data_IF_303520358485
#
_entry.id   IF_303520358485
#
_cell.length_a   1.000
_cell.length_b   1.000
_cell.length_c   1.000
_cell.angle_alpha   90.00
_cell.angle_beta   90.00
_cell.angle_gamma   90.00
#
_symmetry.space_group_name_H-M   'P 1'
#
loop_
_entity.id
_entity.type
_entity.pdbx_description
1 polymer ?
#
# COMPACT_ATOMS: atom_id res chain seq x y z
N UNK A 1 44.29 -14.48 38.76
CA UNK A 1 43.11 -14.24 37.39
C UNK A 1 42.28 -14.64 37.81
N UNK A 2 40.74 -13.89 37.56
CA UNK A 2 39.61 -14.74 37.90
C UNK A 2 38.42 -14.34 36.58
N UNK A 3 38.65 -14.24 35.62
CA UNK A 3 37.55 -13.86 34.61
C UNK A 3 37.27 -14.60 33.48
N UNK A 4 36.97 -15.70 34.32
CA UNK A 4 36.69 -16.90 33.13
C UNK A 4 35.46 -17.44 33.01
N UNK A 5 34.13 -17.03 33.80
CA UNK A 5 33.01 -17.82 34.12
C UNK A 5 32.38 -16.57 33.41
N UNK A 6 32.04 -15.44 33.92
CA UNK A 6 31.33 -14.16 33.22
C UNK A 6 31.18 -14.11 31.53
N UNK A 7 32.17 -14.38 31.03
CA UNK A 7 32.08 -14.69 29.56
C UNK A 7 31.66 -15.68 28.54
N UNK A 8 31.05 -16.86 29.43
CA UNK A 8 30.27 -18.29 29.04
C UNK A 8 29.16 -17.75 28.96
N UNK A 9 28.34 -16.90 30.15
CA UNK A 9 27.24 -16.42 30.04
C UNK A 9 26.92 -15.66 29.20
N UNK A 10 27.38 -14.74 29.16
CA UNK A 10 26.76 -13.47 27.91
C UNK A 10 26.32 -14.18 26.74
N UNK A 11 26.82 -15.23 25.87
CA UNK A 11 26.61 -16.37 24.73
C UNK A 11 25.51 -16.96 24.35
N UNK A 12 24.69 -17.42 25.58
CA UNK A 12 23.23 -17.84 25.53
C UNK A 12 22.33 -16.99 25.97
N UNK A 13 22.42 -15.70 26.16
CA UNK A 13 21.08 -15.21 26.12
C UNK A 13 20.73 -14.96 24.94
N UNK A 14 19.16 -15.67 24.76
CA UNK A 14 18.19 -15.66 23.62
C UNK A 14 18.15 -14.08 23.32
N UNK A 15 18.50 -13.50 22.09
CA UNK A 15 17.54 -12.45 21.32
C UNK A 15 16.39 -12.08 21.34
N UNK A 16 16.09 -11.63 23.05
CA UNK A 16 14.53 -10.63 22.76
C UNK A 16 14.39 -10.33 21.22
N UNK A 17 13.51 -10.87 20.81
CA UNK A 17 13.08 -9.91 19.29
C UNK A 17 12.40 -8.44 19.35
N UNK A 18 11.71 -7.58 20.25
CA UNK A 18 11.66 -6.42 20.37
C UNK A 18 10.48 -6.68 19.12
N UNK A 19 8.83 -6.91 18.99
CA UNK A 19 8.08 -6.94 18.43
C UNK A 19 8.00 -5.35 17.67
N UNK A 20 8.08 -5.66 16.37
CA UNK A 20 7.86 -4.50 15.03
C UNK A 20 6.43 -3.30 15.87
N UNK A 21 6.93 -2.46 16.15
CA UNK A 21 5.92 -1.25 17.01
C UNK A 21 5.70 -0.34 15.50
N UNK A 22 4.28 -0.66 14.86
CA UNK A 22 3.93 0.24 13.60
C UNK A 22 2.91 1.49 14.31
N UNK A 23 2.77 2.57 14.08
CA UNK A 23 1.95 3.61 14.48
C UNK A 23 1.53 4.28 13.34
N UNK A 24 0.32 4.83 13.52
CA UNK A 24 -0.52 5.16 12.48
C UNK A 24 -0.90 5.95 12.75
N UNK A 25 -1.13 7.29 12.35
CA UNK A 25 -1.48 8.99 12.76
C UNK A 25 -2.35 9.61 11.70
N UNK A 26 -3.38 10.12 11.67
CA UNK A 26 -4.32 10.81 10.91
C UNK A 26 -4.74 12.08 11.79
N UNK A 27 -4.77 13.20 11.35
CA UNK A 27 -4.95 14.38 11.50
C UNK A 27 -6.08 15.30 10.63
N UNK A 28 -7.33 15.38 10.55
CA UNK A 28 -8.45 15.79 9.77
C UNK A 28 -8.86 16.63 10.50
N UNK A 29 -8.79 18.01 9.42
CA UNK A 29 -9.44 19.29 9.30
C UNK A 29 -10.83 19.91 8.69
N UNK A 30 -11.80 19.57 9.13
CA UNK A 30 -13.06 19.83 8.21
C UNK A 30 -14.07 20.89 8.83
N UNK A 31 -13.80 22.64 8.40
CA UNK A 31 -15.15 22.99 8.66
C UNK A 31 -15.67 23.44 10.37
N UNK A 32 -14.52 23.15 10.93
CA UNK A 32 -14.68 23.45 12.51
C UNK A 32 -14.52 22.23 13.56
N UNK A 33 -14.32 20.91 12.75
CA UNK A 33 -14.43 19.28 13.54
C UNK A 33 -12.65 19.43 13.03
N UNK A 34 -12.36 19.02 14.42
CA UNK A 34 -10.80 18.50 13.92
C UNK A 34 -10.72 17.36 14.42
N UNK A 35 -10.14 16.02 13.60
CA UNK A 35 -10.44 14.39 14.94
C UNK A 35 -9.02 14.26 14.02
N UNK A 36 -8.36 13.54 15.52
CA UNK A 36 -6.95 13.22 15.37
C UNK A 36 -7.27 11.26 15.88
N UNK A 37 -6.55 10.34 14.60
CA UNK A 37 -6.51 9.27 15.13
C UNK A 37 -5.14 8.89 15.04
N UNK A 38 -5.25 8.10 16.15
CA UNK A 38 -3.69 7.30 16.60
C UNK A 38 -4.18 5.37 16.52
N UNK A 39 -3.04 4.81 15.74
CA UNK A 39 -3.37 3.66 16.16
C UNK A 39 -1.69 3.20 16.43
N UNK A 40 -1.82 2.59 17.18
CA UNK A 40 -0.38 2.19 17.54
C UNK A 40 -0.46 0.50 18.15
N UNK A 41 0.42 -0.39 17.21
CA UNK A 41 0.23 -1.97 16.76
C UNK A 41 1.57 -2.57 16.77
N UNK A 42 1.19 -3.90 16.95
CA UNK A 42 2.48 -4.89 16.88
C UNK A 42 2.46 -5.94 15.70
N UNK A 43 1.20 -5.26 14.87
CA UNK A 43 0.93 -6.21 13.73
C UNK A 43 1.65 -5.79 12.46
N UNK A 44 2.27 -6.92 12.25
CA UNK A 44 2.94 -7.06 10.89
C UNK A 44 2.56 -6.38 9.65
N UNK A 45 1.05 -7.25 9.46
CA UNK A 45 -0.15 -6.73 8.65
C UNK A 45 0.12 -5.14 8.31
N UNK A 46 0.44 -4.41 7.19
CA UNK A 46 -0.08 -3.15 6.49
C UNK A 46 -1.08 -3.10 6.50
N UNK A 47 -1.89 -1.82 7.04
CA UNK A 47 -3.16 -1.52 7.03
C UNK A 47 -3.67 -0.22 6.72
N UNK A 48 -4.65 0.21 6.19
CA UNK A 48 -4.69 1.49 5.43
C UNK A 48 -5.85 1.80 6.65
N UNK A 49 -5.78 2.99 6.58
CA UNK A 49 -6.72 3.94 7.48
C UNK A 49 -7.39 4.77 6.34
N UNK A 50 -8.57 4.99 6.88
CA UNK A 50 -10.01 5.84 5.64
C UNK A 50 -10.74 6.39 6.84
N UNK A 51 -11.00 7.33 5.83
CA UNK A 51 -11.88 8.40 6.56
C UNK A 51 -13.00 9.34 5.40
N UNK A 52 -14.22 8.50 4.96
CA UNK A 52 -15.24 8.67 4.76
C UNK A 52 -16.45 9.36 4.70
N UNK A 53 -16.59 10.82 4.02
CA UNK A 53 -17.88 11.49 4.98
C UNK A 53 -19.28 11.00 3.72
N UNK A 54 -20.03 10.33 4.19
CA UNK A 54 -21.14 10.50 3.20
C UNK A 54 -21.27 11.32 2.11
N UNK A 55 -21.84 12.06 3.04
CA UNK A 55 -22.91 13.56 2.48
C UNK A 55 -22.50 14.39 3.27
N UNK A 56 -21.95 15.66 2.21
CA UNK A 56 -22.00 16.86 2.76
C UNK A 56 -22.97 17.82 2.30
N UNK A 57 -23.36 18.79 2.83
CA UNK A 57 -24.66 20.02 2.90
C UNK A 57 -24.02 21.05 3.34
N UNK A 58 -24.36 22.11 2.06
CA UNK A 58 -24.26 23.48 2.54
C UNK A 58 -25.61 23.78 1.99
N UNK A 59 -26.19 24.54 3.20
CA UNK A 59 -27.33 24.90 3.98
C UNK A 59 -27.29 26.53 4.63
N UNK A 60 -27.68 27.63 3.68
CA UNK A 60 -27.44 28.78 4.44
C UNK A 60 -26.42 29.03 5.09
N UNK A 61 -25.34 29.24 4.69
CA UNK A 61 -24.37 29.43 4.88
C UNK A 61 -23.46 28.10 6.05
N UNK A 62 -24.16 27.51 6.28
CA UNK A 62 -23.91 26.48 7.35
C UNK A 62 -23.37 24.99 6.40
N UNK A 63 -22.44 24.28 7.03
CA UNK A 63 -21.74 22.99 6.36
C UNK A 63 -21.85 21.85 7.12
N UNK A 64 -23.20 20.72 6.76
CA UNK A 64 -23.64 20.18 6.91
C UNK A 64 -23.08 18.62 7.12
N UNK A 65 -22.40 17.93 8.01
CA UNK A 65 -21.12 16.48 8.06
C UNK A 65 -22.19 15.89 8.56
N UNK A 66 -23.29 14.89 7.85
CA UNK A 66 -24.07 14.23 8.41
C UNK A 66 -23.43 12.56 9.34
N UNK A 67 -22.64 12.44 8.52
CA UNK A 67 -21.81 11.49 9.00
C UNK A 67 -19.91 11.33 8.71
N UNK A 68 -19.49 10.53 9.80
CA UNK A 68 -18.08 10.67 9.43
C UNK A 68 -17.75 8.81 9.79
N UNK A 69 -17.53 8.64 8.59
CA UNK A 69 -16.64 7.19 9.24
C UNK A 69 -15.50 6.91 9.34
N UNK A 70 -14.74 6.35 10.30
CA UNK A 70 -13.32 5.99 10.04
C UNK A 70 -12.84 4.65 10.45
N UNK A 71 -12.03 4.49 9.24
CA UNK A 71 -11.70 2.71 8.75
C UNK A 71 -10.55 2.65 8.80
N UNK A 72 -10.17 1.80 9.60
CA UNK A 72 -8.99 0.47 9.90
C UNK A 72 -8.92 -0.72 8.92
N UNK A 73 -8.36 -1.04 8.44
CA UNK A 73 -8.29 -2.36 7.40
C UNK A 73 -7.10 -2.65 7.26
N UNK A 74 -6.84 -4.03 7.39
CA UNK A 74 -5.62 -4.73 6.87
C UNK A 74 -5.67 -4.33 5.48
N UNK A 75 -4.84 -4.23 5.17
CA UNK A 75 -4.00 -3.95 2.90
C UNK A 75 -4.30 -5.87 2.49
N UNK A 76 -4.96 -5.85 1.62
CA UNK A 76 -4.70 -6.77 0.51
C UNK A 76 -3.31 -6.72 0.21
N UNK A 77 -2.69 -8.04 -0.02
CA UNK A 77 -1.37 -8.19 -0.34
C UNK A 77 -1.48 -7.65 -1.76
N UNK A 78 -0.16 -6.37 -2.05
CA UNK A 78 -0.22 -5.70 -3.35
C UNK A 78 0.09 -6.84 -4.47
N UNK A 79 -0.60 -7.17 -5.22
CA UNK A 79 -0.75 -7.67 -6.69
C UNK A 79 0.55 -8.01 -6.94
N UNK A 80 1.26 -9.48 -6.65
CA UNK A 80 2.73 -9.21 -7.44
C UNK A 80 3.25 -8.55 -8.61
N UNK A 81 3.48 -7.87 -9.05
CA UNK A 81 3.69 -7.27 -9.92
C UNK A 81 4.43 -8.41 -10.95
N UNK A 82 3.52 -8.81 -11.62
CA UNK A 82 3.90 -9.96 -13.07
C UNK A 82 4.83 -9.43 -13.52
N UNK A 83 6.44 -10.05 -13.21
CA UNK A 83 7.26 -10.15 -14.01
C UNK A 83 7.32 -10.92 -15.27
N UNK A 84 6.05 -10.79 -16.15
CA UNK A 84 6.44 -10.90 -17.46
C UNK A 84 6.01 -10.07 -18.13
N UNK A 85 7.03 -8.79 -19.04
CA UNK A 85 7.16 -8.48 -20.22
C UNK A 85 6.20 -9.10 -20.86
N UNK A 86 4.92 -8.94 -21.64
CA UNK A 86 4.59 -9.79 -22.66
C UNK A 86 5.55 -9.27 -23.80
N UNK A 87 6.38 -10.84 -24.34
CA UNK A 87 7.05 -10.94 -25.48
C UNK A 87 6.03 -10.04 -26.43
N UNK A 88 6.90 -8.94 -27.31
CA UNK A 88 6.11 -8.38 -28.08
C UNK A 88 5.92 -9.53 -29.12
N UNK A 89 4.68 -9.63 -29.66
CA UNK A 89 3.98 -10.60 -30.71
C UNK A 89 4.73 -10.36 -32.26
N UNK A 90 5.91 -11.00 -32.29
CA UNK A 90 6.60 -10.55 -33.76
C UNK A 90 5.50 -11.63 -34.46
N UNK A 91 4.76 -11.06 -35.22
CA UNK A 91 4.25 -11.35 -36.10
C UNK A 91 5.28 -12.04 -37.15
N UNK A 92 5.52 -13.41 -38.06
CA UNK A 92 6.31 -13.86 -38.72
C UNK A 92 5.78 -13.03 -39.72
N UNK A 93 7.22 -12.42 -40.80
CA UNK A 93 7.63 -11.80 -41.70
C UNK A 93 6.82 -12.31 -42.90
N UNK A 94 5.71 -11.61 -43.16
CA UNK A 94 4.72 -11.86 -44.56
C UNK A 94 5.91 -12.29 -45.80
N UNK A 95 6.24 -13.03 -46.51
CA UNK A 95 6.74 -12.99 -47.80
C UNK A 95 5.76 -12.72 -48.64
N UNK A 96 5.92 -11.29 -49.06
CA UNK A 96 4.85 -10.14 -50.12
C UNK A 96 5.98 -11.37 -52.10
N UNK A 97 5.60 -11.84 -52.33
CA UNK A 97 5.72 -12.42 -53.82
C UNK A 97 4.44 -11.07 -54.59
N UNK A 98 5.76 -10.52 -55.03
CA UNK A 98 5.04 -8.92 -55.79
C UNK A 98 4.56 -10.25 -57.54
N UNK A 99 3.25 -10.50 -57.44
CA UNK A 99 2.99 -10.31 -58.95
C UNK A 99 2.83 -9.21 -59.64
N UNK A 100 3.71 -9.20 -60.59
CA UNK A 100 3.07 -7.88 -61.43
C UNK A 100 1.90 -8.00 -62.42
N UNK A 101 1.45 -7.35 -62.33
CA UNK A 101 -0.60 -7.22 -63.19
C UNK A 101 -0.44 -5.81 -63.25
N UNK A 102 0.00 -5.17 -64.06
CA UNK A 102 -0.40 -4.00 -65.33
C UNK A 102 0.14 -4.68 -66.72
N UNK A 103 -1.32 -4.96 -66.96
CA UNK A 103 -1.10 -4.78 -68.86
C UNK A 103 -2.40 -3.94 -68.75
N UNK A 104 -2.06 -2.69 -69.60
CA UNK A 104 -2.70 -1.98 -70.42
C UNK A 104 -2.40 -0.68 -70.59
N UNK A 105 -2.13 -0.05 -71.78
CA UNK A 105 -2.33 -0.18 -73.05
C UNK A 105 -0.77 -0.17 -73.97
#
# INVERSE_FOLDING_TARGET
MKKTFLTKIKNNLPKFKTPHLTRDEIKLNLCGLNLFVKRETTLEVPTELSVIIPRVEYDQQKIIMSSITIVIAPRHPLAEKESSSPALHQLPPTKVKNKSLFNSK
#
